data_IF_219315685404
#
_entry.id   IF_219315685404
#
_cell.length_a   1.000
_cell.length_b   1.000
_cell.length_c   1.000
_cell.angle_alpha   90.00
_cell.angle_beta   90.00
_cell.angle_gamma   90.00
#
_symmetry.space_group_name_H-M   'P 1'
#
loop_
_entity.id
_entity.type
_entity.pdbx_description
1 polymer ?
#
# COMPACT_ATOMS: atom_id res chain seq x y z
N UNK A 1 9.43 14.69 14.19
CA UNK A 1 9.21 13.67 15.79
C UNK A 1 8.80 12.48 15.66
N UNK A 2 9.85 11.43 15.66
CA UNK A 2 8.96 9.91 15.43
C UNK A 2 7.74 9.91 16.23
N UNK A 3 6.49 9.27 16.10
CA UNK A 3 5.97 8.56 17.33
C UNK A 3 5.89 8.02 17.90
N UNK A 4 6.52 6.71 17.65
CA UNK A 4 7.57 5.80 18.56
C UNK A 4 8.34 6.03 18.97
N UNK A 5 9.16 5.65 19.84
CA UNK A 5 10.95 5.75 20.31
C UNK A 5 11.30 4.94 19.67
N UNK A 6 12.44 5.56 18.86
CA UNK A 6 13.45 4.71 18.40
C UNK A 6 14.24 4.24 19.50
N UNK A 7 14.15 2.72 19.59
CA UNK A 7 15.30 2.17 20.32
C UNK A 7 16.80 1.91 19.72
N UNK A 8 17.36 2.22 20.45
CA UNK A 8 18.80 2.01 20.87
C UNK A 8 19.61 0.49 19.98
N UNK A 9 20.61 0.89 19.81
CA UNK A 9 21.60 -0.43 19.19
C UNK A 9 21.54 -1.40 20.71
N UNK A 10 21.65 -0.42 21.35
CA UNK A 10 21.93 -1.25 22.90
C UNK A 10 20.90 -2.06 23.73
N UNK A 11 19.79 -1.15 23.32
CA UNK A 11 18.29 -1.87 24.34
C UNK A 11 18.13 -2.87 23.27
N UNK A 12 18.49 -3.09 21.95
CA UNK A 12 18.05 -4.07 21.06
C UNK A 12 18.61 -5.17 20.29
N UNK A 13 20.08 -5.10 20.73
CA UNK A 13 21.38 -5.16 19.74
C UNK A 13 21.46 -6.29 19.09
N UNK A 14 21.04 -7.91 19.49
CA UNK A 14 20.73 -8.74 18.89
C UNK A 14 20.12 -8.93 17.54
N UNK A 15 19.10 -8.11 17.30
CA UNK A 15 17.83 -8.02 16.43
C UNK A 15 18.20 -6.40 15.69
N UNK A 16 19.15 -5.58 15.86
CA UNK A 16 19.31 -4.51 15.00
C UNK A 16 21.13 -4.83 14.86
N UNK A 17 21.84 -5.89 15.43
CA UNK A 17 23.00 -6.25 14.39
C UNK A 17 22.17 -6.98 13.47
N UNK A 18 21.35 -7.90 13.48
CA UNK A 18 20.85 -8.95 12.30
C UNK A 18 20.50 -8.01 11.05
N UNK A 19 19.74 -6.68 11.22
CA UNK A 19 19.75 -6.02 10.81
C UNK A 19 20.86 -5.39 9.81
N UNK A 20 21.88 -4.46 10.39
CA UNK A 20 23.19 -4.49 10.20
C UNK A 20 23.95 -5.03 9.50
N UNK A 21 23.83 -6.46 10.15
CA UNK A 21 24.60 -7.41 8.97
C UNK A 21 23.99 -8.25 7.71
N UNK A 22 22.49 -7.88 7.78
CA UNK A 22 21.92 -7.83 6.17
C UNK A 22 22.21 -6.80 5.24
N UNK A 23 21.37 -5.70 6.08
CA UNK A 23 21.50 -4.44 5.30
C UNK A 23 23.09 -3.41 4.86
N UNK A 24 23.65 -3.33 6.15
CA UNK A 24 24.76 -2.93 5.77
C UNK A 24 24.50 -1.70 6.93
N UNK A 25 23.62 -1.31 7.26
CA UNK A 25 22.88 -0.04 8.26
C UNK A 25 21.90 -0.41 8.69
N UNK A 26 21.65 -0.28 9.74
CA UNK A 26 20.20 -0.25 10.42
C UNK A 26 18.75 1.37 10.12
N UNK A 27 18.12 1.26 9.11
CA UNK A 27 16.95 1.82 8.61
C UNK A 27 16.43 2.28 10.21
N UNK A 28 15.79 3.40 9.84
CA UNK A 28 14.75 4.43 11.27
C UNK A 28 13.76 3.34 11.34
N UNK A 29 13.04 2.53 10.41
CA UNK A 29 11.63 1.69 10.65
C UNK A 29 12.13 0.97 11.66
N UNK A 30 13.57 -0.20 11.51
CA UNK A 30 13.84 -0.62 11.95
C UNK A 30 14.53 -0.34 13.67
N UNK A 31 14.63 0.54 13.84
CA UNK A 31 14.76 1.65 15.45
C UNK A 31 13.27 1.49 15.83
N UNK A 32 12.26 2.14 14.99
CA UNK A 32 11.05 2.13 15.70
C UNK A 32 11.08 0.87 15.93
N UNK A 33 10.49 0.06 14.90
CA UNK A 33 9.88 -1.14 15.69
C UNK A 33 10.46 -1.87 16.75
N UNK A 34 11.78 -2.00 17.05
CA UNK A 34 12.65 -2.14 18.07
C UNK A 34 11.89 -1.85 19.57
N UNK A 35 11.28 -1.26 19.43
CA UNK A 35 10.04 -0.41 20.45
C UNK A 35 9.20 -1.75 21.15
N UNK A 36 9.30 -2.87 20.25
CA UNK A 36 8.74 -4.13 20.57
C UNK A 36 9.21 -5.34 19.90
N UNK A 37 10.10 -6.41 20.61
CA UNK A 37 11.11 -7.36 20.07
C UNK A 37 10.27 -8.24 19.45
N UNK A 38 9.14 -8.53 19.78
CA UNK A 38 8.29 -9.47 19.59
C UNK A 38 7.40 -8.88 17.95
N UNK A 39 7.28 -7.58 17.91
CA UNK A 39 7.09 -7.03 16.33
C UNK A 39 8.03 -7.32 15.40
N UNK A 40 9.31 -6.78 15.92
CA UNK A 40 10.54 -6.82 15.05
C UNK A 40 10.99 -8.19 14.74
N UNK A 41 11.37 -8.89 15.55
CA UNK A 41 11.05 -10.77 15.40
C UNK A 41 10.59 -11.31 14.60
N UNK A 42 9.11 -11.09 14.57
CA UNK A 42 8.29 -11.27 13.42
C UNK A 42 8.63 -11.16 12.02
N UNK A 43 8.54 -9.63 12.19
CA UNK A 43 8.88 -8.78 10.89
C UNK A 43 10.21 -9.63 9.70
N UNK A 44 11.24 -9.66 11.21
CA UNK A 44 13.00 -10.06 10.39
C UNK A 44 12.74 -11.44 9.72
N UNK A 45 11.70 -12.22 10.39
CA UNK A 45 11.56 -14.00 10.09
C UNK A 45 10.87 -14.01 8.68
N UNK A 46 10.01 -13.15 8.91
CA UNK A 46 9.04 -13.42 7.77
C UNK A 46 9.66 -12.75 6.28
N UNK A 47 10.37 -11.82 6.68
CA UNK A 47 11.12 -10.93 5.47
C UNK A 47 12.21 -12.34 4.77
N UNK A 48 12.96 -12.87 6.08
CA UNK A 48 14.01 -13.28 5.37
C UNK A 48 13.35 -14.69 4.58
N UNK A 49 12.06 -15.46 5.23
CA UNK A 49 11.76 -16.84 4.72
C UNK A 49 11.22 -16.34 3.29
N UNK A 50 10.57 -14.99 2.59
CA UNK A 50 10.30 -14.36 1.53
C UNK A 50 11.12 -13.91 0.86
N UNK A 51 12.38 -13.76 1.28
CA UNK A 51 13.57 -13.49 0.46
C UNK A 51 14.34 -14.61 0.13
N UNK A 52 14.21 -16.13 0.17
CA UNK A 52 14.31 -17.46 -0.22
C UNK A 52 13.53 -17.71 -1.28
N UNK A 53 12.29 -17.60 -1.07
CA UNK A 53 10.68 -17.92 -2.09
C UNK A 53 11.12 -18.15 -3.81
N UNK A 54 9.96 -18.30 -3.65
CA UNK A 54 10.06 -18.79 -5.33
C UNK A 54 10.12 -17.46 -6.73
N UNK A 55 9.24 -16.61 -5.77
CA UNK A 55 9.37 -15.23 -6.67
C UNK A 55 10.86 -14.44 -6.70
N UNK A 56 12.07 -15.14 -6.07
CA UNK A 56 13.09 -14.29 -6.21
C UNK A 56 13.19 -12.32 -5.77
N UNK A 57 14.25 -12.49 -5.35
CA UNK A 57 14.32 -10.60 -4.93
C UNK A 57 13.86 -9.57 -5.61
N UNK A 58 14.42 -10.23 -6.61
CA UNK A 58 13.63 -8.96 -8.07
C UNK A 58 11.96 -8.12 -7.83
N UNK A 59 11.40 -9.63 -8.16
CA UNK A 59 10.14 -9.72 -7.94
C UNK A 59 9.59 -8.84 -7.06
N UNK A 60 10.06 -9.76 -5.43
CA UNK A 60 9.87 -9.18 -4.36
C UNK A 60 9.63 -7.78 -4.25
N UNK A 61 10.80 -6.91 -4.76
CA UNK A 61 11.13 -5.65 -4.65
C UNK A 61 10.21 -4.88 -5.68
N UNK A 62 9.47 -5.65 -6.62
CA UNK A 62 8.50 -4.69 -7.39
C UNK A 62 7.38 -4.72 -6.75
N UNK A 63 6.70 -6.34 -5.97
CA UNK A 63 5.58 -5.45 -5.02
C UNK A 63 6.02 -5.38 -3.83
N UNK A 64 7.05 -4.74 -3.45
CA UNK A 64 7.09 -4.25 -1.98
C UNK A 64 6.84 -2.77 -2.70
N UNK A 65 7.59 -2.37 -3.66
CA UNK A 65 7.40 -1.35 -4.27
C UNK A 65 5.69 -0.63 -4.60
N UNK A 66 5.03 -1.63 -5.48
CA UNK A 66 3.94 -1.52 -5.57
C UNK A 66 2.62 -1.35 -4.14
N UNK A 67 3.29 -2.21 -3.85
CA UNK A 67 2.25 -2.24 -2.18
C UNK A 67 2.53 -1.13 -1.89
N UNK A 68 3.90 -0.22 -1.42
CA UNK A 68 4.29 0.51 -0.52
C UNK A 68 3.24 1.94 -1.43
N UNK A 69 3.09 1.94 -3.03
CA UNK A 69 2.47 2.80 -3.56
C UNK A 69 1.15 2.62 -3.43
N UNK A 70 0.24 1.72 -3.52
CA UNK A 70 -1.12 1.29 -3.18
C UNK A 70 -1.65 1.67 -2.00
N UNK A 71 -0.65 1.56 -0.92
CA UNK A 71 -1.00 2.24 0.46
C UNK A 71 -0.11 3.74 0.54
N UNK A 72 0.21 4.24 -0.13
CA UNK A 72 0.64 5.65 -0.34
C UNK A 72 1.82 6.18 1.30
N UNK A 73 2.52 5.02 1.12
CA UNK A 73 3.93 4.57 1.95
C UNK A 73 5.10 5.43 1.40
N UNK A 74 5.07 6.64 1.41
CA UNK A 74 6.37 7.52 1.05
C UNK A 74 7.77 7.11 1.39
N UNK A 75 7.33 6.69 3.00
CA UNK A 75 8.71 6.26 3.50
C UNK A 75 9.21 4.60 2.80
N UNK A 76 8.78 3.88 2.52
CA UNK A 76 8.48 2.69 1.78
C UNK A 76 8.70 2.86 0.40
N UNK A 77 8.00 3.69 -0.49
CA UNK A 77 8.44 4.07 -1.94
C UNK A 77 9.91 4.62 -2.17
N UNK A 78 10.33 5.13 -0.70
CA UNK A 78 11.82 5.47 -0.97
C UNK A 78 12.33 4.53 -0.64
N UNK A 79 12.39 3.90 0.17
CA UNK A 79 13.12 2.76 0.18
C UNK A 79 13.41 1.53 -0.45
N UNK A 80 12.18 1.51 -1.12
CA UNK A 80 12.41 0.20 -1.74
C UNK A 80 12.92 0.88 -3.32
N UNK A 81 13.03 2.16 -3.51
CA UNK A 81 13.47 2.70 -4.83
C UNK A 81 15.11 2.51 -4.55
N UNK A 82 15.80 2.88 -3.24
CA UNK A 82 17.06 2.66 -3.58
C UNK A 82 17.62 1.68 -3.32
N UNK A 83 16.54 0.98 -2.58
CA UNK A 83 16.91 -1.10 -2.74
C UNK A 83 16.70 -1.68 -4.22
N UNK A 84 15.96 -0.90 -5.12
CA UNK A 84 15.51 -1.47 -6.23
C UNK A 84 16.80 -1.22 -7.15
N UNK A 85 17.46 -0.07 -6.76
CA UNK A 85 18.85 1.12 -7.70
C UNK A 85 19.95 -0.10 -7.23
N UNK A 86 20.35 -0.32 -6.28
CA UNK A 86 21.18 -1.34 -5.92
C UNK A 86 21.20 -2.51 -6.49
N UNK A 87 19.58 -3.13 -6.91
CA UNK A 87 19.55 -4.26 -7.40
C UNK A 87 19.76 -4.18 -9.23
N UNK A 88 19.95 -3.09 -9.31
CA UNK A 88 20.07 -2.19 -10.86
C UNK A 88 19.15 -2.82 -11.53
N UNK A 89 17.77 -2.39 -11.14
CA UNK A 89 16.36 -2.13 -11.45
C UNK A 89 16.66 -0.71 -11.92
N UNK A 90 16.25 -0.61 -13.36
CA UNK A 90 16.30 0.72 -13.68
C UNK A 90 14.91 1.58 -13.07
N UNK A 91 15.64 3.13 -13.06
CA UNK A 91 14.10 3.73 -12.64
C UNK A 91 13.00 3.99 -13.36
N UNK A 92 12.68 3.78 -14.85
CA UNK A 92 11.80 3.63 -15.55
C UNK A 92 10.79 2.22 -15.21
N UNK A 93 11.58 1.19 -14.83
CA UNK A 93 10.54 -0.31 -14.10
C UNK A 93 10.33 -0.15 -12.64
N UNK A 94 11.12 0.64 -12.03
CA UNK A 94 10.78 1.38 -10.19
C UNK A 94 9.11 1.97 -10.64
N UNK A 95 9.13 3.01 -11.25
CA UNK A 95 7.78 3.99 -11.47
C UNK A 95 7.06 2.94 -12.39
N UNK A 96 7.41 2.08 -12.96
CA UNK A 96 6.15 1.34 -13.78
C UNK A 96 5.61 0.28 -13.10
N UNK A 97 6.35 -0.53 -12.00
CA UNK A 97 6.29 -1.39 -11.19
C UNK A 97 4.84 -0.35 -9.96
N UNK A 98 4.83 0.47 -9.46
CA UNK A 98 4.07 1.64 -9.03
C UNK A 98 2.97 1.77 -9.33
N UNK A 99 2.62 1.49 -10.39
CA UNK A 99 1.28 1.20 -11.33
C UNK A 99 0.96 -0.14 -11.77
N UNK A 100 1.54 -1.21 -10.90
CA UNK A 100 1.48 -2.52 -11.29
C UNK A 100 2.24 -2.95 -12.63
N UNK A 101 2.96 -2.20 -13.65
CA UNK A 101 3.32 -2.08 -14.94
C UNK A 101 4.91 -2.96 -15.12
N UNK A 102 4.95 -4.03 -16.02
CA UNK A 102 6.11 -4.65 -16.21
C UNK A 102 6.25 -5.22 -17.60
N UNK A 103 7.64 -4.99 -18.09
CA UNK A 103 7.82 -5.26 -19.43
C UNK A 103 8.01 -6.86 -19.33
N UNK A 104 8.32 -7.52 -18.52
CA UNK A 104 8.20 -9.41 -18.28
C UNK A 104 7.18 -9.34 -17.57
N UNK A 105 6.25 -10.06 -18.66
CA UNK A 105 4.96 -10.88 -18.73
C UNK A 105 4.73 -11.44 -17.26
N UNK A 106 5.35 -12.52 -17.13
CA UNK A 106 5.29 -13.58 -15.27
C UNK A 106 5.25 -12.34 -14.40
N UNK A 107 6.43 -11.35 -14.24
CA UNK A 107 6.29 -10.32 -13.78
C UNK A 107 4.69 -9.17 -13.87
N UNK A 108 4.68 -8.85 -14.76
CA UNK A 108 3.24 -7.96 -15.37
C UNK A 108 2.14 -9.05 -14.37
N UNK A 109 1.81 -10.10 -14.68
CA UNK A 109 0.81 -11.07 -14.13
C UNK A 109 0.71 -11.12 -12.37
N UNK A 110 1.97 -11.27 -12.00
CA UNK A 110 2.13 -11.33 -10.36
C UNK A 110 1.46 -9.89 -10.00
N UNK A 111 2.22 -8.63 -10.68
CA UNK A 111 1.72 -7.64 -9.97
C UNK A 111 0.44 -7.02 -10.03
N UNK A 112 -0.53 -7.75 -11.16
CA UNK A 112 -1.88 -7.35 -11.25
C UNK A 112 -2.17 -8.22 -10.24
N UNK A 113 -1.89 -9.53 -9.76
CA UNK A 113 -2.06 -10.30 -8.65
C UNK A 113 -2.39 -9.37 -7.69
N UNK A 114 -1.39 -9.16 -7.24
CA UNK A 114 -1.18 -8.23 -5.94
C UNK A 114 -2.15 -6.99 -5.91
N UNK A 115 -2.12 -6.14 -6.96
CA UNK A 115 -3.30 -5.27 -6.32
C UNK A 115 -4.37 -5.85 -6.88
N UNK A 116 -5.10 -6.88 -7.07
CA UNK A 116 -6.19 -7.37 -7.33
C UNK A 116 -6.54 -7.80 -5.32
N UNK A 117 -5.69 -8.75 -5.09
CA UNK A 117 -5.51 -9.16 -3.68
C UNK A 117 -5.72 -7.99 -2.68
N UNK A 118 -4.84 -6.68 -3.10
CA UNK A 118 -5.34 -5.13 -2.28
C UNK A 118 -6.55 -4.60 -2.22
N UNK A 119 -6.99 -4.48 -3.42
CA UNK A 119 -8.25 -4.04 -3.69
C UNK A 119 -9.67 -4.55 -3.58
N UNK A 120 -9.51 -5.93 -3.46
CA UNK A 120 -10.39 -7.18 -3.01
C UNK A 120 -10.37 -7.08 -1.58
N UNK A 121 -9.21 -6.96 -1.30
CA UNK A 121 -8.77 -7.63 0.45
C UNK A 121 -8.52 -9.20 0.58
N UNK A 122 -8.14 -9.43 -0.72
CA UNK A 122 -8.35 -10.93 -1.02
C UNK A 122 -9.19 -12.22 -0.80
N UNK A 123 -10.83 -11.26 -0.92
CA UNK A 123 -11.48 -11.77 -2.05
C UNK A 123 -11.82 -11.81 -3.86
N UNK A 124 -10.04 -12.42 -3.93
CA UNK A 124 -10.48 -12.41 -5.57
C UNK A 124 -11.90 -13.46 -5.90
N UNK A 125 -12.41 -13.08 -6.98
CA UNK A 125 -13.33 -13.81 -7.53
C UNK A 125 -12.76 -14.86 -8.28
N UNK A 126 -13.41 -15.82 -8.10
CA UNK A 126 -13.04 -17.23 -8.97
C UNK A 126 -12.60 -17.22 -10.51
N UNK A 127 -13.36 -16.18 -11.41
CA UNK A 127 -13.39 -15.89 -12.48
C UNK A 127 -11.83 -15.37 -12.72
N UNK A 128 -11.49 -14.54 -11.95
CA UNK A 128 -10.66 -13.84 -12.13
C UNK A 128 -9.35 -14.54 -11.62
N UNK A 129 -9.30 -15.52 -10.73
CA UNK A 129 -8.38 -16.66 -10.10
C UNK A 129 -8.35 -17.92 -11.28
N UNK A 130 -9.02 -17.51 -12.01
CA UNK A 130 -9.25 -18.67 -13.13
C UNK A 130 -7.88 -17.74 -14.34
N UNK A 131 -8.42 -16.36 -14.89
CA UNK A 131 -7.32 -15.54 -15.08
C UNK A 131 -6.04 -15.61 -15.01
N UNK A 132 -5.54 -15.37 -13.75
CA UNK A 132 -4.39 -15.62 -12.88
C UNK A 132 -3.55 -16.55 -13.07
N UNK A 133 -3.97 -17.22 -13.34
CA UNK A 133 -3.64 -19.28 -13.44
C UNK A 133 -3.11 -19.21 -14.85
N UNK A 134 -4.24 -18.69 -15.71
CA UNK A 134 -3.88 -18.77 -17.26
C UNK A 134 -3.11 -17.67 -17.87
N UNK A 135 -2.50 -17.35 -17.03
CA UNK A 135 -1.34 -16.16 -17.49
C UNK A 135 -0.21 -16.57 -16.76
N UNK A 136 0.07 -17.76 -16.05
CA UNK A 136 0.91 -18.79 -16.08
C UNK A 136 1.29 -18.66 -14.18
N UNK A 137 0.81 -17.75 -13.58
CA UNK A 137 0.49 -17.69 -12.14
C UNK A 137 0.29 -18.82 -11.19
N UNK A 138 1.21 -19.47 -10.55
CA UNK A 138 1.41 -20.81 -9.67
C UNK A 138 0.82 -20.95 -8.53
N UNK A 139 -0.24 -21.61 -8.52
CA UNK A 139 -0.25 -21.34 -6.70
C UNK A 139 0.51 -21.04 -5.49
N UNK A 140 1.70 -21.75 -6.01
CA UNK A 140 3.26 -21.18 -5.02
C UNK A 140 3.24 -19.98 -4.65
N UNK A 141 2.90 -19.51 -5.52
CA UNK A 141 3.15 -17.76 -6.39
C UNK A 141 2.03 -16.97 -5.51
N UNK A 142 0.49 -17.84 -6.27
CA UNK A 142 -0.30 -16.95 -5.59
C UNK A 142 -0.13 -16.58 -3.58
N UNK A 143 0.10 -17.89 -3.15
CA UNK A 143 0.75 -17.34 -2.03
C UNK A 143 1.97 -16.86 -1.52
N UNK A 144 2.75 -17.04 -2.32
CA UNK A 144 4.03 -16.43 -1.65
C UNK A 144 3.60 -14.45 -2.38
N UNK A 145 2.91 -14.37 -3.38
CA UNK A 145 2.34 -12.64 -3.53
C UNK A 145 1.83 -12.55 -2.21
N UNK A 146 0.65 -12.78 -2.15
CA UNK A 146 0.16 -12.64 -0.74
C UNK A 146 0.73 -12.71 0.81
N UNK A 147 1.65 -13.28 0.42
CA UNK A 147 2.72 -13.31 2.22
C UNK A 147 3.29 -11.97 1.31
N UNK A 148 4.11 -11.63 0.32
CA UNK A 148 4.91 -10.39 0.17
C UNK A 148 3.24 -9.03 0.68
N UNK A 149 2.00 -8.99 0.07
CA UNK A 149 1.11 -7.91 0.54
C UNK A 149 0.97 -7.67 1.83
N UNK A 150 1.21 -9.05 2.85
CA UNK A 150 0.59 -9.09 3.98
C UNK A 150 2.18 -8.26 4.90
N UNK A 151 3.43 -8.76 4.00
CA UNK A 151 4.90 -8.21 4.84
C UNK A 151 4.79 -6.91 4.64
N UNK A 152 4.69 -6.49 3.13
CA UNK A 152 4.68 -4.78 3.05
C UNK A 152 3.56 -3.92 3.21
N UNK A 153 2.73 -4.86 3.41
CA UNK A 153 1.43 -3.86 4.33
C UNK A 153 1.33 -3.60 5.44
N UNK A 154 2.08 -4.46 6.81
CA UNK A 154 2.53 -4.42 8.03
C UNK A 154 3.66 -3.10 8.19
N UNK A 155 4.52 -3.39 7.11
CA UNK A 155 5.93 -2.55 7.13
C UNK A 155 5.20 -0.81 6.85
N UNK A 156 3.89 -0.97 5.53
CA UNK A 156 3.38 0.53 5.51
C UNK A 156 2.67 0.78 6.56
N UNK A 157 1.97 0.51 7.47
CA UNK A 157 0.97 0.90 8.51
C UNK A 157 1.89 0.86 9.50
N UNK A 158 2.68 0.11 9.62
CA UNK A 158 3.67 0.95 11.21
C UNK A 158 4.08 1.86 10.69
N UNK A 159 5.06 2.50 9.54
CA UNK A 159 5.19 3.76 9.08
C UNK A 159 4.32 4.96 9.08
N UNK A 160 3.15 5.09 8.80
CA UNK A 160 2.34 5.37 9.12
C UNK A 160 2.14 5.76 10.31
N UNK A 161 2.60 5.28 11.33
CA UNK A 161 1.98 5.28 12.76
C UNK A 161 3.03 5.87 13.16
N UNK A 162 4.49 5.31 13.22
CA UNK A 162 5.64 5.57 13.73
C UNK A 162 5.91 6.86 13.25
N UNK A 163 5.77 6.74 11.76
CA UNK A 163 6.39 8.54 11.34
C UNK A 163 7.81 8.28 11.06
N UNK A 164 9.11 7.36 11.05
CA UNK A 164 10.87 7.71 11.24
C UNK A 164 10.61 8.80 10.28
N UNK A 165 12.11 9.54 10.83
CA UNK A 165 12.30 10.25 9.93
C UNK A 165 13.21 9.56 8.55
N UNK A 166 13.17 10.08 7.50
CA UNK A 166 13.99 9.73 6.00
C UNK A 166 14.95 9.65 6.43
N UNK A 167 15.70 8.30 6.20
CA UNK A 167 17.66 8.12 6.44
C UNK A 167 17.31 7.46 4.67
N UNK A 168 17.40 8.23 3.95
CA UNK A 168 17.86 7.89 2.45
C UNK A 168 16.81 8.60 1.46
N UNK A 169 17.86 9.17 0.24
CA UNK A 169 16.86 9.73 -0.79
C UNK A 169 15.73 9.26 -1.06
N UNK A 170 14.69 10.65 -0.95
CA UNK A 170 13.13 10.83 -1.73
C UNK A 170 13.14 10.07 -2.66
N UNK A 171 12.01 9.80 -2.59
CA UNK A 171 11.89 8.56 -4.65
C UNK A 171 11.29 10.11 -5.05
N UNK A 172 11.52 10.34 -6.24
CA UNK A 172 10.85 11.16 -7.16
C UNK A 172 9.30 11.26 -7.24
N UNK A 173 9.00 12.22 -7.31
CA UNK A 173 7.24 11.97 -7.52
C UNK A 173 5.95 11.65 -6.01
N UNK A 174 7.13 11.68 -4.61
CA UNK A 174 6.40 11.16 -4.05
C UNK A 174 6.51 12.85 -2.44
N UNK A 175 5.78 12.72 -2.14
CA UNK A 175 5.51 14.02 -0.99
C UNK A 175 5.40 13.10 -0.02
N UNK A 176 6.27 13.95 1.60
CA UNK A 176 5.65 13.66 2.60
C UNK A 176 4.72 13.80 2.86
N UNK A 177 3.62 13.13 3.70
CA UNK A 177 2.61 13.81 3.92
C UNK A 177 3.16 14.35 5.57
N UNK A 178 3.32 15.90 5.22
CA UNK A 178 3.74 16.88 5.82
C UNK A 178 2.84 17.11 6.89
N UNK A 179 2.92 17.41 8.51
CA UNK A 179 2.21 17.67 9.86
C UNK A 179 1.63 18.71 9.58
N UNK A 180 0.64 18.82 8.22
CA UNK A 180 -0.69 19.49 8.51
C UNK A 180 -1.95 18.87 9.28
N UNK A 181 -2.19 19.32 10.19
CA UNK A 181 -2.98 19.91 11.49
C UNK A 181 -4.16 20.24 10.52
N UNK A 182 -5.05 19.87 10.27
CA UNK A 182 -6.26 20.56 9.05
C UNK A 182 -6.06 21.20 8.32
N UNK A 183 -5.49 21.03 7.62
CA UNK A 183 -6.23 22.06 5.65
C UNK A 183 -6.10 20.82 4.90
N UNK A 184 -7.34 20.36 4.42
CA UNK A 184 -8.03 19.75 3.05
C UNK A 184 -8.13 20.84 1.72
N UNK A 185 -7.06 20.53 1.06
CA UNK A 185 -7.38 20.65 -0.33
C UNK A 185 -6.44 19.65 -1.29
N UNK A 186 -6.84 19.25 -2.42
CA UNK A 186 -8.24 19.46 -2.81
C UNK A 186 -8.19 18.33 -4.24
N UNK A 187 -8.56 17.10 -3.72
CA UNK A 187 -9.27 15.70 -5.14
C UNK A 187 -10.29 15.88 -5.28
N UNK A 188 -11.06 16.68 -5.05
CA UNK A 188 -12.66 16.49 -4.67
C UNK A 188 -13.14 16.63 -6.16
N UNK A 189 -14.17 15.56 -6.32
CA UNK A 189 -14.27 15.78 -8.15
C UNK A 189 -16.08 15.80 -7.96
N UNK A 190 -16.70 16.29 -8.91
CA UNK A 190 -18.31 16.21 -9.04
C UNK A 190 -18.35 14.91 -9.17
N UNK A 191 -19.42 13.90 -9.05
CA UNK A 191 -19.80 12.98 -9.89
C UNK A 191 -21.24 12.47 -9.55
N UNK A 192 -21.85 12.20 -10.92
CA UNK A 192 -23.26 12.20 -11.21
C UNK A 192 -23.64 11.13 -10.34
N UNK A 193 -22.89 9.92 -10.68
CA UNK A 193 -23.67 8.92 -9.36
C UNK A 193 -22.30 8.27 -9.14
N UNK A 194 -22.57 7.92 -7.56
CA UNK A 194 -21.63 6.86 -7.19
C UNK A 194 -22.10 5.69 -6.42
N UNK A 195 -21.67 4.44 -7.04
CA UNK A 195 -22.33 3.21 -6.81
C UNK A 195 -21.16 2.31 -6.05
N UNK A 196 -21.93 1.68 -4.90
CA UNK A 196 -21.09 1.14 -3.85
C UNK A 196 -21.66 -0.17 -4.50
N UNK A 197 -20.41 -1.09 -3.76
CA UNK A 197 -20.68 -2.78 -3.57
C UNK A 197 -21.85 -2.90 -2.82
N UNK A 198 -22.01 -4.22 -2.77
CA UNK A 198 -23.58 -4.63 -1.88
C UNK A 198 -22.85 -4.75 -0.20
N UNK A 199 -23.39 -4.47 0.54
CA UNK A 199 -23.34 -4.49 1.83
C UNK A 199 -22.63 -3.03 2.64
N UNK A 200 -22.29 -2.17 1.13
CA UNK A 200 -22.13 -1.07 2.08
C UNK A 200 -22.86 0.26 1.84
N UNK A 201 -23.34 1.34 2.70
CA UNK A 201 -24.40 2.45 2.44
C UNK A 201 -23.70 3.45 2.79
N UNK A 202 -24.33 4.46 1.90
CA UNK A 202 -24.04 6.29 2.71
C UNK A 202 -25.34 6.37 2.47
N UNK A 203 -25.67 7.86 3.63
CA UNK A 203 -27.09 8.13 3.88
C UNK A 203 -27.19 9.73 2.56
N UNK A 204 -28.11 9.31 2.02
CA UNK A 204 -28.40 10.24 0.80
C UNK A 204 -28.74 11.60 1.74
N UNK A 205 -29.44 12.60 0.53
CA UNK A 205 -30.03 13.92 1.01
C UNK A 205 -31.30 14.19 2.13
N UNK A 206 -31.78 13.08 2.18
CA UNK A 206 -32.66 12.70 3.13
C UNK A 206 -32.38 11.78 4.19
N UNK A 207 -31.10 11.78 4.44
CA UNK A 207 -30.71 10.86 5.56
C UNK A 207 -31.42 9.24 5.49
N UNK A 208 -31.47 8.81 4.52
CA UNK A 208 -31.86 7.19 4.33
C UNK A 208 -30.46 6.35 3.75
N UNK A 209 -30.59 5.54 4.16
CA UNK A 209 -29.11 4.38 4.03
C UNK A 209 -29.34 3.96 2.49
N UNK A 210 -28.43 4.34 1.46
CA UNK A 210 -28.25 4.13 0.16
C UNK A 210 -27.26 2.96 -0.35
N UNK A 211 -26.99 2.35 -1.42
CA UNK A 211 -26.17 1.61 -2.20
C UNK A 211 -25.17 2.65 -3.13
N UNK A 212 -26.28 4.09 -3.30
CA UNK A 212 -25.94 4.65 -4.48
C UNK A 212 -26.39 6.17 -4.57
N UNK A 213 -25.59 6.94 -4.42
CA UNK A 213 -26.20 8.17 -4.31
C UNK A 213 -25.41 9.41 -5.37
N UNK A 214 -26.16 10.38 -6.02
CA UNK A 214 -26.20 11.31 -7.08
C UNK A 214 -25.86 12.67 -6.75
N UNK A 215 -25.09 13.44 -7.41
CA UNK A 215 -24.99 14.81 -7.42
C UNK A 215 -23.74 14.99 -6.41
N UNK A 216 -22.92 14.19 -5.84
CA UNK A 216 -21.69 14.55 -5.42
C UNK A 216 -21.16 14.96 -5.03
N UNK A 217 -19.98 15.49 -4.35
CA UNK A 217 -18.27 15.87 -4.29
C UNK A 217 -17.86 14.63 -4.27
N UNK A 218 -16.90 13.93 -4.28
CA UNK A 218 -15.86 12.30 -3.65
C UNK A 218 -14.84 12.77 -4.47
N UNK A 219 -13.91 12.68 -3.02
CA UNK A 219 -12.47 12.72 -3.27
C UNK A 219 -11.95 11.08 -2.73
N UNK A 220 -10.69 10.71 -2.91
CA UNK A 220 -10.10 9.48 -2.58
C UNK A 220 -8.63 10.12 -1.71
N UNK A 221 -8.47 9.25 -0.47
CA UNK A 221 -6.95 9.57 0.50
C UNK A 221 -7.24 8.25 1.35
N UNK A 222 -5.76 7.70 1.37
CA UNK A 222 -5.69 7.07 2.36
C UNK A 222 -5.99 5.65 2.21
N UNK A 223 -6.97 5.10 0.79
CA UNK A 223 -7.57 4.16 0.57
C UNK A 223 -8.91 4.27 1.28
N UNK A 224 -9.37 5.23 1.33
CA UNK A 224 -10.75 5.57 1.39
C UNK A 224 -11.23 6.46 0.30
N UNK A 225 -12.80 6.33 0.41
CA UNK A 225 -13.57 7.27 -0.39
C UNK A 225 -14.35 8.35 0.38
N UNK A 226 -14.09 9.86 0.46
CA UNK A 226 -14.57 10.04 0.80
C UNK A 226 -15.90 11.37 0.23
N UNK A 227 -17.11 10.88 0.56
CA UNK A 227 -18.45 11.15 -0.65
C UNK A 227 -19.27 12.65 0.39
N UNK A 228 -19.04 13.64 -0.30
CA UNK A 228 -19.66 14.86 0.68
C UNK A 228 -21.44 14.88 -0.45
N UNK A 229 -22.20 15.05 0.35
CA UNK A 229 -23.69 14.85 0.10
C UNK A 229 -24.40 16.12 0.24
N UNK A 230 -24.60 16.61 -0.97
CA UNK A 230 -25.08 18.20 -0.80
C UNK A 230 -26.36 17.94 0.10
N UNK A 231 -26.27 19.12 1.35
CA UNK A 231 -27.39 18.71 1.83
C UNK A 231 -26.63 18.51 3.66
N UNK A 232 -26.03 17.54 3.92
CA UNK A 232 -25.44 17.13 4.39
C UNK A 232 -24.42 18.10 5.82
N UNK A 233 -24.15 17.85 6.75
CA UNK A 233 -23.57 18.47 7.37
C UNK A 233 -22.40 18.03 7.58
N UNK A 234 -21.48 16.60 6.82
CA UNK A 234 -20.82 15.91 7.42
C UNK A 234 -20.74 15.14 5.61
N UNK A 235 -19.03 14.56 5.48
CA UNK A 235 -18.90 13.77 4.84
C UNK A 235 -18.79 12.74 5.49
N UNK A 236 -19.00 11.65 4.51
CA UNK A 236 -19.34 10.21 4.30
C UNK A 236 -18.02 9.31 3.97
N UNK A 237 -17.53 8.61 4.57
CA UNK A 237 -16.55 7.93 4.24
C UNK A 237 -16.56 6.26 4.40
N UNK A 238 -16.21 5.80 2.94
CA UNK A 238 -16.27 4.55 3.50
C UNK A 238 -14.43 3.91 2.36
N UNK A 239 -14.29 2.71 2.50
CA UNK A 239 -13.15 2.39 2.08
C UNK A 239 -13.51 2.41 0.55
N UNK A 240 -12.19 2.76 -0.01
CA UNK A 240 -11.84 2.65 -1.55
C UNK A 240 -12.54 1.71 -2.66
N UNK A 241 -12.05 0.38 -2.11
CA UNK A 241 -12.67 -0.07 -2.27
C UNK A 241 -14.31 -0.59 -2.55
N UNK A 242 -15.13 -0.21 -1.74
CA UNK A 242 -16.32 -0.41 -1.88
C UNK A 242 -16.69 0.53 -2.67
N UNK A 243 -16.20 1.41 -3.22
CA UNK A 243 -17.37 1.67 -4.63
C UNK A 243 -17.05 1.26 -5.57
N UNK A 244 -17.73 1.10 -6.10
CA UNK A 244 -18.03 0.15 -7.64
C UNK A 244 -17.87 0.60 -8.93
N UNK A 245 -18.81 2.00 -8.51
CA UNK A 245 -18.86 2.59 -10.13
C UNK A 245 -18.84 4.17 -9.70
N UNK A 246 -18.24 4.84 -10.22
CA UNK A 246 -17.99 6.48 -9.90
C UNK A 246 -18.57 6.95 -11.77
N UNK A 247 -19.48 7.88 -12.22
CA UNK A 247 -19.99 8.50 -13.36
C UNK A 247 -19.65 9.87 -13.10
N UNK A 248 -19.03 10.53 -13.73
CA UNK A 248 -18.46 11.53 -13.82
C UNK A 248 -19.42 12.79 -15.10
N UNK A 249 -19.68 14.04 -14.86
CA UNK A 249 -20.41 14.59 -15.92
C UNK A 249 -19.20 14.48 -17.17
N UNK A 250 -20.13 14.16 -18.26
CA UNK A 250 -19.44 14.71 -19.99
C UNK A 250 -19.03 15.67 -19.96
N UNK A 251 -17.91 16.22 -20.25
CA UNK A 251 -17.57 17.60 -20.61
C UNK A 251 -18.81 18.25 -21.97
#
# INVERSE_FOLDING_TARGET
MPRIPQATVEEQRELLDAVQRQLGRVPNLYRSMAASPAALRGYLAFRDALTRGVLGARTGELLALLVAAENSCAYCVSAHTVRGGLMKITEEELRAARRAESKDPHTQALLRTAREIMRTRGRVADEVLGQIRDAGVTDTELAEVTAHVALHTFSNYFNHLARPELDFPQAPDVQQEEDSGMMMATGWRVATVVELIDGYTVLDAAGEAVSTVCDVRISFEGGFAHIDVPGQTSVQVVSAPAVRRIAYPHP
#
